data_IF_726872463048
#
_entry.id   IF_726872463048
#
_cell.length_a   1.000
_cell.length_b   1.000
_cell.length_c   1.000
_cell.angle_alpha   90.00
_cell.angle_beta   90.00
_cell.angle_gamma   90.00
#
_symmetry.space_group_name_H-M   'P 1'
#
loop_
_entity.id
_entity.type
_entity.pdbx_description
1 polymer ?
#
# COMPACT_ATOMS: atom_id res chain seq x y z
N UNK A 1 -37.62 18.35 -17.31
CA UNK A 1 -37.32 17.13 -16.29
C UNK A 1 -36.10 16.70 -16.20
N UNK A 2 -35.40 17.13 -15.30
CA UNK A 2 -33.55 16.87 -15.59
C UNK A 2 -33.23 15.41 -14.45
N UNK A 3 -33.73 14.27 -14.87
CA UNK A 3 -33.21 13.29 -14.08
C UNK A 3 -31.73 13.13 -13.07
N UNK A 4 -32.17 13.54 -11.95
CA UNK A 4 -30.96 13.61 -11.04
C UNK A 4 -30.42 12.20 -11.07
N UNK A 5 -29.52 11.39 -11.49
CA UNK A 5 -28.58 10.59 -11.55
C UNK A 5 -28.15 10.15 -9.87
N UNK A 6 -28.66 8.90 -9.31
CA UNK A 6 -28.68 8.65 -8.11
C UNK A 6 -26.98 8.47 -7.57
N UNK A 7 -26.60 9.35 -6.96
CA UNK A 7 -25.18 9.35 -6.18
C UNK A 7 -24.91 7.81 -5.39
N UNK A 8 -24.40 7.26 -6.54
CA UNK A 8 -24.08 5.83 -5.52
C UNK A 8 -23.43 5.79 -4.46
N UNK A 9 -24.20 5.56 -3.13
CA UNK A 9 -23.76 5.69 -2.08
C UNK A 9 -21.91 5.33 -1.85
N UNK A 10 -21.20 6.43 -0.95
CA UNK A 10 -19.70 6.15 -1.11
C UNK A 10 -19.98 4.25 -0.07
N UNK A 11 -19.23 3.72 -0.24
CA UNK A 11 -19.21 2.45 0.79
C UNK A 11 -18.66 2.74 2.22
N UNK A 12 -19.90 2.23 3.22
CA UNK A 12 -19.95 2.64 4.50
C UNK A 12 -18.17 2.18 4.72
N UNK A 13 -17.63 2.55 5.46
CA UNK A 13 -16.21 2.52 6.33
C UNK A 13 -16.41 1.41 7.46
N UNK A 14 -15.99 0.62 7.23
CA UNK A 14 -16.02 -0.76 7.95
C UNK A 14 -14.63 -1.03 8.80
N UNK A 15 -14.95 -1.58 9.91
CA UNK A 15 -14.32 -1.86 10.91
C UNK A 15 -13.10 -2.92 10.67
N UNK A 16 -11.68 -3.09 10.31
CA UNK A 16 -10.82 -4.05 9.89
C UNK A 16 -10.85 -5.70 10.19
N UNK A 17 -11.06 -6.13 9.15
CA UNK A 17 -11.78 -8.05 9.82
C UNK A 17 -11.69 -8.87 8.16
N UNK A 18 -11.35 -10.26 8.59
CA UNK A 18 -11.30 -10.89 7.46
C UNK A 18 -12.99 -10.87 6.81
N UNK A 19 -13.55 -10.17 6.01
CA UNK A 19 -15.21 -10.92 5.51
C UNK A 19 -15.57 -12.06 4.98
N UNK A 20 -14.36 -12.87 5.01
CA UNK A 20 -14.24 -14.37 4.56
C UNK A 20 -14.47 -15.36 5.89
N UNK A 21 -13.47 -15.11 6.39
CA UNK A 21 -13.01 -15.91 7.81
C UNK A 21 -13.68 -15.48 9.02
N UNK A 22 -14.04 -14.10 9.40
CA UNK A 22 -14.30 -13.12 10.50
C UNK A 22 -13.07 -13.01 11.32
N UNK A 23 -12.08 -13.51 11.17
CA UNK A 23 -10.71 -13.24 12.12
C UNK A 23 -10.94 -11.61 12.00
N UNK A 24 -10.97 -11.29 13.62
CA UNK A 24 -10.39 -9.95 14.00
C UNK A 24 -8.91 -9.74 13.83
N UNK A 25 -8.45 -8.62 14.01
CA UNK A 25 -7.10 -8.21 14.05
C UNK A 25 -6.09 -9.58 13.82
N UNK A 26 -5.99 -9.98 12.53
CA UNK A 26 -4.75 -10.59 12.53
C UNK A 26 -5.29 -10.84 11.20
N UNK A 27 -4.24 -9.62 11.01
CA UNK A 27 -3.85 -8.63 9.56
C UNK A 27 -2.83 -8.12 9.40
N UNK A 28 -2.37 -8.22 7.77
CA UNK A 28 -0.89 -7.70 7.35
C UNK A 28 -1.56 -5.93 6.24
N UNK A 29 -1.22 -4.95 7.25
CA UNK A 29 -1.58 -4.10 6.62
C UNK A 29 -0.22 -3.51 5.26
N UNK A 30 -0.75 -3.25 4.06
CA UNK A 30 0.19 -2.84 3.18
C UNK A 30 0.48 -1.71 2.99
N UNK A 31 -1.21 -0.57 2.62
CA UNK A 31 -1.21 0.30 2.73
C UNK A 31 -2.65 1.13 3.18
N UNK A 32 -2.18 2.37 3.66
CA UNK A 32 -3.46 3.06 4.17
C UNK A 32 -3.55 4.62 3.66
N UNK A 33 -4.17 5.28 2.65
CA UNK A 33 -3.76 5.95 1.37
C UNK A 33 -5.61 7.13 1.82
N UNK A 34 -5.60 8.43 2.42
CA UNK A 34 -6.07 9.22 2.60
C UNK A 34 -6.86 9.44 1.61
N UNK A 35 -8.59 9.84 1.82
CA UNK A 35 -9.50 9.98 0.48
C UNK A 35 -9.47 11.59 0.05
N UNK A 36 -9.12 12.32 1.25
CA UNK A 36 -9.56 14.33 1.11
C UNK A 36 -7.87 14.28 1.53
N UNK A 37 -7.64 15.28 1.37
CA UNK A 37 -6.24 15.97 2.32
C UNK A 37 -6.97 16.81 2.84
N UNK A 38 -8.07 17.75 2.54
CA UNK A 38 -9.00 18.46 3.14
C UNK A 38 -9.46 18.17 5.25
N UNK A 39 -8.66 16.74 5.45
CA UNK A 39 -9.14 16.29 6.37
C UNK A 39 -10.34 15.19 6.82
N UNK A 40 -11.09 14.10 6.69
CA UNK A 40 -11.68 13.82 6.32
C UNK A 40 -11.20 12.53 6.98
N UNK A 41 -11.50 11.72 7.96
CA UNK A 41 -11.21 10.68 9.22
C UNK A 41 -11.11 9.53 7.99
N UNK A 42 -11.86 9.18 6.40
CA UNK A 42 -11.60 8.41 5.82
C UNK A 42 -10.60 7.93 5.32
N UNK A 43 -9.80 6.55 5.46
CA UNK A 43 -8.74 6.10 4.11
C UNK A 43 -9.45 4.81 3.84
N UNK A 44 -8.63 4.70 2.51
CA UNK A 44 -8.30 3.62 1.52
C UNK A 44 -7.32 2.33 2.48
N UNK A 45 -7.32 1.09 2.83
CA UNK A 45 -6.77 0.57 3.48
C UNK A 45 -6.68 -0.91 2.84
N UNK A 46 -5.38 -1.18 2.73
CA UNK A 46 -5.44 -2.51 1.68
C UNK A 46 -4.77 -3.85 2.81
N UNK A 47 -5.18 -4.38 2.76
CA UNK A 47 -4.80 -6.05 3.87
C UNK A 47 -4.80 -7.10 3.24
N UNK A 48 -3.91 -7.97 3.79
CA UNK A 48 -4.58 -9.40 3.83
C UNK A 48 -4.25 -9.98 4.59
N UNK A 49 -5.37 -10.47 4.97
CA UNK A 49 -5.78 -11.86 6.22
C UNK A 49 -4.78 -12.82 6.58
N UNK A 50 -3.97 -13.13 7.68
CA UNK A 50 -3.21 -13.91 8.16
C UNK A 50 -3.22 -15.55 8.08
N UNK A 51 -5.07 -15.37 8.28
CA UNK A 51 -5.32 -16.62 8.48
C UNK A 51 -6.03 -17.71 6.62
N UNK A 52 -6.64 -16.59 5.95
CA UNK A 52 -7.61 -17.27 4.38
C UNK A 52 -6.55 -16.29 3.72
N UNK A 53 -5.29 -15.87 4.10
CA UNK A 53 -4.69 -15.46 2.67
C UNK A 53 -5.52 -14.55 1.82
N UNK A 54 -6.39 -14.40 2.09
CA UNK A 54 -7.48 -12.94 1.11
C UNK A 54 -7.02 -11.49 1.35
N UNK A 55 -6.44 -11.11 0.18
CA UNK A 55 -6.39 -9.68 0.09
C UNK A 55 -7.63 -9.26 0.10
N UNK A 56 -7.75 -7.80 0.95
CA UNK A 56 -8.92 -6.85 0.94
C UNK A 56 -8.59 -5.50 0.61
N UNK A 57 -9.46 -4.71 0.19
CA UNK A 57 -9.50 -3.24 0.20
C UNK A 57 -10.71 -2.47 0.43
N UNK A 58 -10.67 -1.73 1.41
CA UNK A 58 -12.05 -1.13 2.07
C UNK A 58 -11.50 0.33 2.17
N UNK A 59 -13.00 1.48 2.30
CA UNK A 59 -12.76 2.31 2.76
C UNK A 59 -12.81 1.79 5.06
N UNK A 60 -11.79 2.84 5.44
CA UNK A 60 -12.01 2.52 7.33
C UNK A 60 -11.97 3.92 7.27
N UNK A 61 -12.41 4.23 9.00
CA UNK A 61 -11.82 5.30 9.75
C UNK A 61 -10.25 5.17 9.97
N UNK A 62 -9.69 6.52 9.98
CA UNK A 62 -8.08 6.41 10.37
C UNK A 62 -7.80 6.16 11.83
N UNK A 63 -8.93 5.76 12.58
CA UNK A 63 -9.14 5.47 13.97
C UNK A 63 -9.02 3.78 14.04
N UNK A 64 -9.85 3.50 13.25
CA UNK A 64 -9.63 1.79 13.58
C UNK A 64 -8.66 1.22 12.72
N UNK A 65 -8.12 1.95 11.87
CA UNK A 65 -6.68 1.09 11.27
C UNK A 65 -5.73 1.54 12.47
N UNK A 66 -5.48 2.54 12.75
CA UNK A 66 -4.53 2.90 14.37
C UNK A 66 -4.89 1.87 15.22
N UNK A 67 -6.01 1.18 15.58
CA UNK A 67 -6.29 -0.09 16.69
C UNK A 67 -5.75 -0.72 16.59
N UNK A 68 -6.06 -1.06 15.20
CA UNK A 68 -5.57 -2.39 14.93
C UNK A 68 -3.51 -2.28 14.30
N UNK A 69 -3.14 -0.75 14.15
CA UNK A 69 -1.79 -0.92 13.93
C UNK A 69 -0.92 -1.15 15.58
N UNK A 70 -1.71 -0.40 15.97
CA UNK A 70 -1.52 -0.43 17.98
C UNK A 70 -1.05 -2.18 18.20
N UNK A 71 -1.82 -2.93 17.93
CA UNK A 71 -2.08 -4.33 18.27
C UNK A 71 -0.97 -5.51 17.40
N UNK A 72 -0.77 -4.66 16.15
CA UNK A 72 0.43 -5.67 15.50
C UNK A 72 1.95 -5.61 15.60
N UNK A 73 2.33 -6.02 16.65
CA UNK A 73 3.84 -5.49 17.16
C UNK A 73 4.33 -7.01 16.27
N UNK A 74 3.80 -6.84 15.36
CA UNK A 74 4.87 -7.83 14.56
C UNK A 74 5.72 -7.72 13.56
N UNK A 75 7.30 -7.61 13.22
CA UNK A 75 7.73 -8.24 11.95
C UNK A 75 7.72 -7.44 10.83
N UNK A 76 9.12 -6.50 10.58
CA UNK A 76 9.58 -5.91 9.35
C UNK A 76 9.02 -5.90 7.80
N UNK A 77 7.83 -5.41 8.06
CA UNK A 77 6.47 -5.12 6.78
C UNK A 77 6.96 -3.65 6.74
N UNK A 78 7.59 -3.11 5.45
CA UNK A 78 7.44 -1.97 4.90
C UNK A 78 5.71 -1.41 4.84
N UNK A 79 4.95 -0.41 5.11
CA UNK A 79 3.77 0.17 5.18
C UNK A 79 3.89 1.25 4.37
N UNK A 80 2.67 1.30 3.30
CA UNK A 80 2.46 2.71 2.19
C UNK A 80 1.76 3.59 3.10
N UNK A 81 1.88 4.66 3.77
CA UNK A 81 0.80 5.48 4.39
C UNK A 81 1.03 6.85 3.47
N UNK A 82 0.08 7.17 2.85
CA UNK A 82 -0.14 7.87 1.35
C UNK A 82 0.96 7.84 0.27
N UNK A 83 1.87 8.65 0.22
CA UNK A 83 3.10 8.73 -0.46
C UNK A 83 4.85 8.53 0.01
N UNK A 84 4.04 8.11 1.28
CA UNK A 84 5.56 7.58 2.23
C UNK A 84 5.39 6.32 2.92
N UNK A 85 6.77 5.95 2.57
CA UNK A 85 7.19 4.22 2.90
C UNK A 85 7.63 4.21 4.63
N UNK A 86 6.63 3.32 5.16
CA UNK A 86 7.12 3.55 6.65
C UNK A 86 7.69 2.04 7.27
N UNK A 87 8.84 1.92 8.03
CA UNK A 87 9.52 0.89 8.44
C UNK A 87 9.98 0.94 9.66
N UNK A 88 9.98 0.42 10.63
CA UNK A 88 10.13 0.56 12.09
C UNK A 88 9.03 1.78 12.68
N UNK A 89 7.96 2.27 12.53
CA UNK A 89 7.12 2.76 12.59
C UNK A 89 7.86 4.09 12.45
N UNK A 90 8.68 4.89 11.51
CA UNK A 90 9.10 5.71 11.03
C UNK A 90 9.48 5.58 9.12
N UNK A 91 8.83 7.14 8.79
CA UNK A 91 9.04 6.56 7.74
C UNK A 91 10.75 6.86 7.26
N UNK A 92 10.81 6.44 5.71
CA UNK A 92 11.80 5.96 5.29
C UNK A 92 12.71 7.12 4.60
N UNK A 93 13.89 7.55 4.49
CA UNK A 93 14.51 8.55 4.17
C UNK A 93 15.12 8.34 2.96
N UNK A 94 14.87 8.84 1.71
CA UNK A 94 15.67 8.74 0.62
C UNK A 94 17.21 8.67 0.77
N UNK A 95 17.93 8.21 0.27
CA UNK A 95 19.25 7.61 0.42
C UNK A 95 19.97 7.83 -0.88
N UNK A 96 19.47 7.24 -2.20
CA UNK A 96 19.83 7.51 -3.75
C UNK A 96 18.65 7.21 -4.49
N UNK A 97 19.19 8.01 -5.90
CA UNK A 97 18.48 7.41 -7.04
C UNK A 97 19.23 7.54 -7.83
N UNK A 98 18.76 6.86 -8.61
CA UNK A 98 19.66 5.50 -9.52
C UNK A 98 18.41 5.35 -11.04
N UNK A 99 19.09 5.20 -12.16
CA UNK A 99 19.04 4.65 -13.33
C UNK A 99 19.03 2.74 -13.71
N UNK A 100 17.93 2.29 -13.05
CA UNK A 100 18.07 0.80 -13.74
C UNK A 100 17.96 0.63 -15.23
N UNK A 101 18.46 -0.12 -15.73
CA UNK A 101 18.37 -0.85 -16.77
C UNK A 101 17.87 -2.38 -17.03
N UNK A 102 16.57 -2.54 -17.14
CA UNK A 102 16.16 -3.83 -17.11
C UNK A 102 16.15 -4.19 -19.12
N UNK A 103 16.85 -5.35 -18.95
CA UNK A 103 17.02 -5.58 -20.72
C UNK A 103 15.54 -6.46 -20.34
N UNK A 104 14.53 -6.51 -21.96
CA UNK A 104 14.01 -7.59 -22.28
C UNK A 104 14.54 -8.19 -23.50
N UNK A 105 13.63 -9.57 -23.53
CA UNK A 105 13.57 -9.83 -24.66
C UNK A 105 12.19 -10.36 -25.11
N UNK A 106 11.91 -9.83 -26.77
CA UNK A 106 10.98 -9.71 -27.26
C UNK A 106 10.81 -11.60 -28.10
N UNK A 107 9.69 -12.12 -27.97
CA UNK A 107 10.13 -13.76 -28.83
C UNK A 107 10.28 -13.79 -29.93
N UNK A 108 10.77 -13.03 -30.34
CA UNK A 108 11.30 -12.70 -32.07
C UNK A 108 12.64 -13.20 -32.11
N UNK A 109 12.88 -14.16 -33.22
CA UNK A 109 14.17 -14.51 -33.43
C UNK A 109 14.49 -13.73 -34.64
N UNK A 110 15.48 -12.80 -33.77
CA UNK A 110 16.52 -11.92 -34.14
C UNK A 110 16.60 -10.80 -33.77
N UNK A 111 15.66 -10.16 -32.90
CA UNK A 111 15.28 -9.00 -32.59
C UNK A 111 16.42 -8.78 -31.05
N UNK A 112 16.96 -7.51 -31.26
CA UNK A 112 18.31 -7.32 -30.02
C UNK A 112 17.81 -6.96 -28.86
N UNK A 113 18.11 -7.55 -27.38
CA UNK A 113 17.44 -7.49 -26.73
C UNK A 113 17.01 -5.86 -26.00
N UNK A 114 15.81 -5.31 -26.62
CA UNK A 114 15.34 -4.20 -25.69
C UNK A 114 15.78 -3.86 -24.43
N UNK A 115 16.05 -2.17 -24.14
CA UNK A 115 16.19 -2.10 -22.86
C UNK A 115 15.31 -1.28 -22.36
N UNK A 116 14.88 -1.12 -21.20
CA UNK A 116 14.12 -0.09 -20.31
C UNK A 116 14.67 0.44 -19.00
N UNK A 117 15.25 1.82 -19.33
CA UNK A 117 15.91 2.50 -18.50
C UNK A 117 14.55 3.09 -17.47
N UNK A 118 14.54 2.60 -16.16
CA UNK A 118 13.49 3.19 -15.22
C UNK A 118 14.25 3.60 -13.72
N UNK A 119 13.96 5.35 -13.78
CA UNK A 119 14.33 6.06 -12.48
C UNK A 119 13.72 5.38 -11.47
N UNK A 120 14.57 4.70 -10.50
CA UNK A 120 14.51 4.04 -9.21
C UNK A 120 15.27 4.91 -7.96
N UNK A 121 14.07 5.26 -7.18
CA UNK A 121 14.38 5.77 -5.60
C UNK A 121 15.15 4.15 -4.45
N UNK A 122 16.17 4.88 -3.66
CA UNK A 122 16.36 3.98 -3.17
C UNK A 122 15.90 4.59 -1.49
N UNK A 123 15.15 4.11 -0.66
CA UNK A 123 14.61 4.22 0.30
C UNK A 123 15.19 3.33 1.89
N UNK A 124 15.74 4.21 2.75
CA UNK A 124 16.13 3.70 3.85
C UNK A 124 15.99 3.86 5.51
N UNK A 125 15.60 2.85 5.66
CA UNK A 125 15.32 2.66 7.33
C UNK A 125 16.53 2.83 8.09
N UNK A 126 16.17 3.45 9.39
CA UNK A 126 17.31 3.74 10.46
C UNK A 126 18.21 1.96 11.20
N UNK A 127 17.36 1.83 10.84
CA UNK A 127 17.50 -0.24 10.85
C UNK A 127 18.33 -0.52 10.33
N UNK A 128 18.64 0.17 9.24
CA UNK A 128 19.55 -0.43 8.05
C UNK A 128 18.87 -1.21 6.77
N UNK A 129 17.63 -1.34 6.98
CA UNK A 129 16.62 -1.64 5.97
C UNK A 129 16.87 -0.91 4.65
N UNK A 130 16.70 -1.40 3.53
CA UNK A 130 16.26 -0.83 2.56
C UNK A 130 15.60 -1.44 1.25
N UNK A 131 14.90 0.07 0.46
CA UNK A 131 13.62 -0.68 -0.34
C UNK A 131 14.15 0.26 -1.36
N UNK A 132 13.70 -0.15 -2.75
CA UNK A 132 14.31 0.02 -4.14
C UNK A 132 13.01 0.28 -4.46
N UNK A 133 12.25 2.00 -5.28
CA UNK A 133 11.02 1.58 -5.52
C UNK A 133 10.73 2.11 -6.77
N UNK A 134 10.55 2.17 -7.91
CA UNK A 134 10.18 3.22 -9.24
C UNK A 134 10.16 4.75 -8.92
N UNK A 135 10.70 5.69 -9.64
CA UNK A 135 9.92 6.82 -9.40
C UNK A 135 9.30 7.50 -9.85
#
# INVERSE_FOLDING_TARGET
MSTSNPRRPLPQPRQLGCATCGTENHVTIHSVTALDPAGGDLVTVSYTCDACRQFQEHLAYATDVAAVLHQVRSMAQVIMFGDEYVHCGYPMAEAAFEIVRLGYRTGGAGDDPGAVCLPTRVLRCRCGFQLEVPA
#
